data_IF_388840858348
#
_entry.id   IF_388840858348
#
_cell.length_a   1.000
_cell.length_b   1.000
_cell.length_c   1.000
_cell.angle_alpha   90.00
_cell.angle_beta   90.00
_cell.angle_gamma   90.00
#
_symmetry.space_group_name_H-M   'P 1'
#
loop_
_entity.id
_entity.type
_entity.pdbx_description
1 polymer ?
#
# COMPACT_ATOMS: atom_id res chain seq x y z
N UNK A 1 -9.80 15.10 -30.01
CA UNK A 1 -10.36 16.35 -28.86
C UNK A 1 -11.61 15.34 -27.80
N UNK A 2 -10.73 14.89 -26.36
CA UNK A 2 -10.22 15.21 -25.38
C UNK A 2 -9.23 14.04 -25.07
N UNK A 3 -8.46 14.08 -24.15
CA UNK A 3 -7.40 14.79 -23.42
C UNK A 3 -6.42 14.34 -23.15
N UNK A 4 -5.27 15.54 -23.66
CA UNK A 4 -4.13 15.74 -23.41
C UNK A 4 -3.90 16.96 -22.27
N UNK A 5 -3.68 16.50 -21.31
CA UNK A 5 -4.00 17.78 -20.57
C UNK A 5 -2.86 16.81 -18.96
N UNK A 6 -1.74 16.96 -18.52
CA UNK A 6 -0.86 16.42 -17.43
C UNK A 6 0.05 15.61 -16.99
N UNK A 7 0.60 15.19 -17.78
CA UNK A 7 1.51 14.01 -17.49
C UNK A 7 2.52 14.17 -16.22
N UNK A 8 2.79 15.72 -15.86
CA UNK A 8 4.01 15.89 -14.88
C UNK A 8 3.68 16.03 -13.33
N UNK A 9 1.88 16.61 -12.99
CA UNK A 9 1.78 17.37 -11.96
C UNK A 9 0.57 16.46 -11.00
N UNK A 10 0.17 15.61 -11.72
CA UNK A 10 -0.63 14.83 -10.75
C UNK A 10 -0.31 13.02 -10.68
N UNK A 11 0.74 12.55 -11.18
CA UNK A 11 1.58 11.36 -10.54
C UNK A 11 1.77 11.24 -9.44
N UNK A 12 1.32 10.94 -8.84
CA UNK A 12 1.92 10.46 -7.32
C UNK A 12 2.62 9.68 -7.47
N UNK A 13 3.93 9.52 -7.68
CA UNK A 13 4.29 8.27 -7.88
C UNK A 13 4.20 7.45 -6.54
N UNK A 14 4.27 6.05 -6.96
CA UNK A 14 4.10 5.39 -5.91
C UNK A 14 5.18 5.01 -4.59
N UNK A 15 6.30 5.93 -4.68
CA UNK A 15 7.42 6.38 -4.17
C UNK A 15 6.35 7.49 -2.88
N UNK A 16 6.23 8.72 -3.35
CA UNK A 16 5.80 9.36 -2.79
C UNK A 16 4.18 9.18 -1.90
N UNK A 17 3.48 7.78 -2.73
CA UNK A 17 2.71 7.52 -1.77
C UNK A 17 2.81 6.55 -0.97
N UNK A 18 3.76 6.08 -0.89
CA UNK A 18 4.59 5.03 0.33
C UNK A 18 4.54 5.78 0.81
N UNK A 19 5.91 7.11 1.03
CA UNK A 19 5.95 8.05 2.16
C UNK A 19 4.93 8.49 2.74
N UNK A 20 3.76 9.02 2.62
CA UNK A 20 2.68 9.69 3.19
C UNK A 20 1.85 8.63 3.80
N UNK A 21 1.86 7.40 3.07
CA UNK A 21 1.01 6.45 3.86
C UNK A 21 2.01 5.87 5.20
N UNK A 22 3.22 5.83 4.73
CA UNK A 22 4.47 5.39 6.42
C UNK A 22 3.74 6.36 7.08
N UNK A 23 4.19 7.64 7.16
CA UNK A 23 3.67 8.39 8.02
C UNK A 23 2.47 8.30 8.66
N UNK A 24 1.30 8.63 8.07
CA UNK A 24 -0.08 8.52 8.30
C UNK A 24 -0.24 7.01 9.04
N UNK A 25 0.26 5.66 9.02
CA UNK A 25 0.32 4.75 9.62
C UNK A 25 0.81 4.48 10.99
N UNK A 26 2.06 5.49 11.02
CA UNK A 26 3.04 5.83 12.49
C UNK A 26 2.09 6.62 12.94
N UNK A 27 1.51 7.62 12.92
CA UNK A 27 0.93 8.48 13.30
C UNK A 27 -0.32 7.77 13.84
N UNK A 28 -1.17 6.59 13.17
CA UNK A 28 -2.58 5.69 13.90
C UNK A 28 -1.73 4.65 14.92
N UNK A 29 -0.62 4.09 14.13
CA UNK A 29 -0.03 3.31 15.31
C UNK A 29 0.26 3.94 17.25
N UNK A 30 0.75 5.14 17.02
CA UNK A 30 1.06 5.67 18.32
C UNK A 30 -0.12 6.23 19.17
N UNK A 31 -1.23 6.67 18.13
CA UNK A 31 -2.71 7.07 18.49
C UNK A 31 -3.27 5.78 19.22
N UNK A 32 -3.02 4.42 18.50
CA UNK A 32 -4.01 3.73 19.43
C UNK A 32 -2.79 3.05 20.25
N UNK A 33 -1.89 3.05 20.59
CA UNK A 33 -0.68 2.92 21.22
C UNK A 33 -1.60 3.77 22.71
N UNK A 34 -1.52 5.33 22.39
CA UNK A 34 -1.98 5.94 23.45
C UNK A 34 -3.28 5.83 23.84
N UNK A 35 -4.54 5.48 23.29
CA UNK A 35 -5.30 4.92 23.64
C UNK A 35 -5.56 3.95 24.34
N UNK A 36 -4.79 2.96 24.32
CA UNK A 36 -4.38 2.03 25.00
C UNK A 36 -4.10 2.09 26.66
N UNK A 37 -2.99 2.56 26.64
CA UNK A 37 -2.36 3.29 27.98
C UNK A 37 -3.50 4.04 28.59
N UNK A 38 -4.39 5.06 27.76
CA UNK A 38 -5.07 5.61 28.30
C UNK A 38 -5.99 4.92 29.11
N UNK A 39 -7.18 3.83 28.06
CA UNK A 39 -7.65 2.81 28.78
C UNK A 39 -7.26 2.38 29.70
N UNK A 40 -6.07 1.93 30.24
CA UNK A 40 -5.45 0.78 31.36
C UNK A 40 -5.31 1.66 32.55
N UNK A 41 -5.29 3.53 32.49
CA UNK A 41 -5.22 4.26 33.27
C UNK A 41 -6.56 4.18 34.31
N UNK A 42 -7.87 4.60 33.07
CA UNK A 42 -9.20 4.30 33.28
C UNK A 42 -9.75 3.16 33.62
N UNK A 43 -9.35 2.11 33.77
CA UNK A 43 -9.55 1.09 34.31
C UNK A 43 -8.96 0.78 35.49
N UNK A 44 -7.55 1.30 35.79
CA UNK A 44 -6.72 1.16 36.88
C UNK A 44 -7.53 2.39 38.37
N UNK A 45 -7.84 3.04 38.08
CA UNK A 45 -8.73 4.49 39.13
C UNK A 45 -9.97 4.43 38.84
N UNK A 46 -10.86 3.40 37.73
CA UNK A 46 -12.43 3.48 38.23
C UNK A 46 -13.20 2.52 39.20
N UNK A 47 -11.91 1.69 39.89
CA UNK A 47 -12.57 0.92 41.38
C UNK A 47 -12.24 1.75 42.39
N UNK A 48 -11.76 2.97 42.76
CA UNK A 48 -11.13 3.86 43.41
C UNK A 48 -12.07 4.83 43.63
N UNK A 49 -12.72 5.40 42.95
CA UNK A 49 -14.50 5.70 42.21
C UNK A 49 -15.74 4.98 42.27
N UNK A 50 -15.81 3.72 42.27
CA UNK A 50 -16.96 3.30 42.42
C UNK A 50 -16.82 2.06 43.86
N UNK A 51 -16.33 3.02 45.23
CA UNK A 51 -16.31 2.05 46.40
C UNK A 51 -17.98 1.76 46.60
N UNK A 52 -18.77 1.87 46.37
CA UNK A 52 -19.96 2.09 46.63
C UNK A 52 -21.12 1.66 45.22
N UNK A 53 -21.02 0.09 45.22
CA UNK A 53 -21.91 -1.15 45.23
C UNK A 53 -21.56 -2.06 45.25
N UNK A 54 -21.35 -3.20 46.07
CA UNK A 54 -22.18 -4.69 46.52
C UNK A 54 -21.21 -5.83 44.63
N UNK A 55 -20.16 -6.27 45.02
CA UNK A 55 -19.52 -6.95 43.92
C UNK A 55 -20.36 -8.15 43.49
N UNK A 56 -20.64 -8.08 42.18
CA UNK A 56 -20.74 -9.98 41.87
C UNK A 56 -19.65 -10.56 41.47
N UNK A 57 -19.23 -11.70 41.31
CA UNK A 57 -17.91 -12.32 41.19
C UNK A 57 -17.72 -11.98 40.17
N UNK A 58 -18.46 -11.92 38.97
CA UNK A 58 -18.86 -11.49 37.79
C UNK A 58 -18.11 -10.09 36.64
N UNK A 59 -18.26 -9.23 38.18
CA UNK A 59 -17.82 -7.58 37.66
C UNK A 59 -16.24 -7.80 38.10
N UNK A 60 -16.28 -8.40 38.62
CA UNK A 60 -14.47 -8.30 38.86
C UNK A 60 -14.00 -9.70 37.85
N UNK A 61 -14.24 -10.48 37.23
CA UNK A 61 -13.92 -11.22 36.91
C UNK A 61 -13.94 -10.73 34.95
N UNK A 62 -14.65 -9.72 34.98
CA UNK A 62 -14.73 -8.98 33.19
C UNK A 62 -13.77 -7.63 33.70
N UNK A 63 -13.52 -7.22 34.27
CA UNK A 63 -12.60 -5.97 35.20
C UNK A 63 -11.53 -6.80 34.98
N UNK A 64 -11.11 -8.14 35.29
CA UNK A 64 -9.66 -8.30 34.81
C UNK A 64 -9.35 -8.86 33.68
N UNK A 65 -10.54 -9.43 32.95
CA UNK A 65 -10.39 -9.84 31.40
C UNK A 65 -10.16 -8.51 30.49
N UNK A 66 -10.88 -7.47 30.76
CA UNK A 66 -10.57 -5.80 29.89
C UNK A 66 -9.22 -5.26 30.41
N UNK A 67 -9.04 -5.55 31.65
CA UNK A 67 -7.56 -5.06 32.15
C UNK A 67 -6.03 -6.15 31.05
N UNK A 68 -6.61 -7.27 31.00
CA UNK A 68 -5.64 -8.27 30.43
C UNK A 68 -5.80 -7.92 29.03
N UNK A 69 -7.06 -7.51 28.42
CA UNK A 69 -7.32 -7.18 27.24
C UNK A 69 -6.01 -6.04 26.54
N UNK A 70 -6.37 -4.65 27.36
CA UNK A 70 -5.73 -3.57 27.24
C UNK A 70 -4.50 -4.32 26.95
N UNK A 71 -3.69 -4.58 28.37
CA UNK A 71 -1.92 -4.68 28.34
C UNK A 71 -1.71 -5.65 26.82
N UNK A 72 -2.51 -6.56 26.78
CA UNK A 72 -2.18 -7.27 25.14
C UNK A 72 -2.09 -5.82 23.94
N UNK A 73 -2.92 -5.61 24.10
CA UNK A 73 -3.36 -4.50 23.16
C UNK A 73 -1.57 -3.41 22.98
N UNK A 74 -1.83 -2.87 24.29
CA UNK A 74 -0.69 -2.18 24.58
C UNK A 74 0.92 -2.57 23.77
N UNK A 75 0.73 -3.76 24.70
CA UNK A 75 2.07 -4.60 23.71
C UNK A 75 1.92 -4.29 22.24
N UNK A 76 0.94 -5.30 21.24
CA UNK A 76 0.60 -5.10 20.26
C UNK A 76 1.15 -3.97 19.22
N UNK A 77 0.48 -3.16 20.09
CA UNK A 77 0.32 -1.37 19.20
C UNK A 77 2.05 -0.95 19.64
N UNK A 78 3.12 -1.33 20.74
CA UNK A 78 3.83 -0.94 20.73
C UNK A 78 5.24 -1.64 19.74
N UNK A 79 4.83 -2.90 19.47
CA UNK A 79 5.31 -3.76 18.70
C UNK A 79 4.98 -2.98 17.10
N UNK A 80 3.77 -2.55 16.88
CA UNK A 80 3.43 -2.09 15.59
C UNK A 80 4.38 -0.68 15.30
N UNK A 81 4.45 0.55 16.73
CA UNK A 81 5.32 1.61 16.17
C UNK A 81 6.65 1.43 15.92
N UNK A 82 7.10 0.09 16.45
CA UNK A 82 8.62 0.08 16.07
C UNK A 82 8.58 -0.35 14.82
N UNK A 83 7.61 -1.26 14.41
CA UNK A 83 7.57 -1.85 12.95
C UNK A 83 7.63 -0.77 12.29
N UNK A 84 6.22 0.32 12.55
CA UNK A 84 6.40 1.13 11.56
C UNK A 84 7.45 2.29 11.12
N UNK A 85 8.52 2.37 12.55
CA UNK A 85 9.44 3.04 12.30
C UNK A 85 10.33 2.38 11.63
N UNK A 86 10.46 1.24 11.41
CA UNK A 86 11.49 0.74 11.01
C UNK A 86 10.56 0.85 9.09
N UNK A 87 9.03 0.99 8.99
CA UNK A 87 8.91 0.99 7.69
C UNK A 87 9.32 2.25 7.26
N UNK A 88 8.80 3.59 7.90
CA UNK A 88 9.21 4.69 7.85
C UNK A 88 10.48 5.30 7.08
N UNK A 89 11.51 4.24 7.88
CA UNK A 89 12.90 4.29 7.52
C UNK A 89 13.35 3.92 6.39
N UNK A 90 12.52 2.32 6.06
CA UNK A 90 12.67 1.51 4.69
C UNK A 90 12.04 2.36 3.36
N UNK A 91 11.05 3.62 4.01
CA UNK A 91 10.28 4.14 2.79
C UNK A 91 11.02 5.24 2.50
N UNK A 92 12.05 5.94 2.95
CA UNK A 92 12.86 7.38 2.68
C UNK A 92 13.91 7.09 2.44
N UNK A 93 14.62 5.72 2.60
CA UNK A 93 15.64 5.11 2.37
C UNK A 93 15.77 4.32 1.20
N UNK A 94 14.62 3.43 1.07
CA UNK A 94 14.44 2.43 -0.51
C UNK A 94 15.09 1.29 0.24
N UNK A 95 15.53 1.21 1.20
CA UNK A 95 15.85 0.43 1.56
C UNK A 95 15.14 -1.19 1.99
N UNK A 96 15.20 -2.02 0.94
CA UNK A 96 14.11 -3.30 0.84
C UNK A 96 14.46 -3.92 2.35
N UNK A 97 15.00 -4.22 3.01
CA UNK A 97 14.95 -4.75 4.27
C UNK A 97 14.30 -4.78 5.51
N UNK A 98 14.13 -2.97 5.41
CA UNK A 98 13.03 -2.33 6.63
C UNK A 98 11.33 -2.23 6.54
N UNK A 99 11.36 -3.09 5.06
CA UNK A 99 9.85 -3.00 4.84
C UNK A 99 9.50 -4.10 4.62
N UNK A 100 9.91 -5.30 4.96
CA UNK A 100 9.32 -6.81 4.82
C UNK A 100 9.11 -7.47 6.35
N UNK A 101 9.55 -7.03 7.81
CA UNK A 101 9.01 -6.82 9.08
C UNK A 101 7.57 -6.39 9.13
N UNK A 102 7.46 -5.12 8.69
CA UNK A 102 6.23 -4.47 8.25
C UNK A 102 4.89 -4.78 7.75
N UNK A 103 5.38 -5.64 6.20
CA UNK A 103 5.09 -6.59 5.51
C UNK A 103 4.17 -7.95 6.39
N UNK A 104 5.26 -8.49 6.95
CA UNK A 104 5.13 -9.68 7.97
C UNK A 104 4.05 -8.97 8.73
N UNK A 105 4.23 -8.37 9.84
CA UNK A 105 3.39 -7.50 10.40
C UNK A 105 2.29 -7.42 10.48
N UNK A 106 1.61 -6.35 9.39
CA UNK A 106 0.48 -6.29 8.92
C UNK A 106 -0.37 -7.20 8.30
N UNK A 107 0.28 -8.00 8.00
CA UNK A 107 -0.47 -9.75 7.21
C UNK A 107 -0.55 -10.37 8.01
N UNK A 108 -0.23 -10.50 9.29
CA UNK A 108 -0.49 -11.19 10.49
C UNK A 108 -1.54 -10.50 11.19
N UNK A 109 -1.31 -9.35 11.40
CA UNK A 109 -2.62 -8.28 12.03
C UNK A 109 -4.28 -8.28 11.46
N UNK A 110 -4.06 -8.54 10.27
CA UNK A 110 -5.01 -8.91 8.82
C UNK A 110 -5.85 -10.09 8.64
N UNK A 111 -4.95 -10.76 9.15
CA UNK A 111 -5.62 -12.59 8.92
C UNK A 111 -6.09 -12.37 10.77
N UNK A 112 -5.53 -12.16 11.88
CA UNK A 112 -6.89 -12.11 12.94
C UNK A 112 -7.53 -11.06 12.72
N UNK A 113 -7.99 -10.19 12.01
CA UNK A 113 -8.88 -9.30 12.13
C UNK A 113 -9.40 -9.86 10.66
N UNK A 114 -9.51 -10.75 10.18
CA UNK A 114 -10.18 -11.24 9.23
C UNK A 114 -11.02 -12.05 10.14
N UNK A 115 -9.94 -13.24 10.92
CA UNK A 115 -10.57 -14.23 11.62
C UNK A 115 -11.84 -13.42 12.76
N UNK A 116 -11.68 -12.60 13.13
CA UNK A 116 -12.32 -12.11 14.09
C UNK A 116 -13.51 -11.46 13.55
N UNK A 117 -13.31 -10.67 12.43
CA UNK A 117 -14.75 -10.54 11.23
C UNK A 117 -15.67 -11.46 11.30
N UNK A 118 -14.88 -12.79 10.59
CA UNK A 118 -15.73 -13.63 10.27
C UNK A 118 -16.57 -14.41 11.66
N UNK A 119 -16.03 -14.44 12.54
CA UNK A 119 -16.52 -15.11 13.72
C UNK A 119 -17.57 -13.77 14.52
N UNK A 120 -17.84 -12.53 14.07
CA UNK A 120 -18.86 -11.52 14.19
C UNK A 120 -19.87 -11.78 13.10
N UNK A 121 -19.66 -12.09 12.02
CA UNK A 121 -20.71 -12.39 10.92
C UNK A 121 -21.29 -13.76 11.78
N UNK A 122 -20.67 -14.92 12.01
CA UNK A 122 -21.58 -16.01 12.56
C UNK A 122 -22.21 -15.49 13.71
N UNK A 123 -21.53 -15.54 14.94
CA UNK A 123 -22.54 -14.66 15.99
C UNK A 123 -24.01 -13.73 15.40
N UNK A 124 -23.56 -12.75 14.41
CA UNK A 124 -24.38 -12.26 14.10
C UNK A 124 -25.91 -12.71 13.60
N UNK A 125 -25.78 -13.63 12.56
CA UNK A 125 -26.66 -14.70 12.13
C UNK A 125 -27.36 -15.56 12.69
N UNK A 126 -26.83 -16.38 14.08
CA UNK A 126 -26.98 -16.79 14.81
C UNK A 126 -28.29 -16.46 15.76
N UNK A 127 -27.90 -14.73 16.30
CA UNK A 127 -28.40 -14.03 16.86
C UNK A 127 -29.72 -13.01 16.91
N UNK A 128 -29.90 -12.83 14.88
CA UNK A 128 -30.30 -12.60 13.88
C UNK A 128 -29.87 -10.67 14.83
N UNK A 129 -29.22 -10.22 15.00
CA UNK A 129 -28.78 -9.41 15.82
C UNK A 129 -28.98 -8.09 14.51
N UNK A 130 -29.19 -7.07 14.15
CA UNK A 130 -29.01 -6.46 13.00
C UNK A 130 -27.75 -5.01 13.67
N UNK A 131 -27.39 -4.95 14.56
CA UNK A 131 -26.35 -4.19 15.30
C UNK A 131 -25.46 -5.10 14.86
N UNK A 132 -24.76 -6.21 15.58
CA UNK A 132 -23.74 -6.57 15.19
C UNK A 132 -23.38 -6.67 13.57
N UNK A 133 -24.56 -6.98 12.72
CA UNK A 133 -24.05 -6.75 11.11
C UNK A 133 -24.01 -4.93 10.83
N UNK A 134 -23.77 -4.50 11.77
CA UNK A 134 -23.69 -3.14 11.39
C UNK A 134 -22.10 -2.80 11.74
N UNK A 135 -21.58 -3.80 12.74
CA UNK A 135 -20.62 -3.70 13.46
C UNK A 135 -19.71 -4.49 12.61
N UNK A 136 -20.12 -5.44 11.41
CA UNK A 136 -19.60 -6.17 10.39
C UNK A 136 -19.09 -5.43 9.48
N UNK A 137 -19.98 -4.61 9.08
CA UNK A 137 -19.99 -3.58 8.20
C UNK A 137 -18.72 -2.47 8.44
N UNK A 138 -18.84 -2.07 9.32
CA UNK A 138 -17.87 -1.50 9.95
C UNK A 138 -16.49 -1.99 9.78
N UNK A 139 -16.14 -3.31 9.89
CA UNK A 139 -15.08 -3.83 10.55
C UNK A 139 -14.77 -4.32 8.76
N UNK A 140 -15.69 -4.41 7.75
CA UNK A 140 -15.43 -4.71 6.48
C UNK A 140 -14.68 -3.62 5.18
N UNK A 141 -15.47 -2.45 6.16
CA UNK A 141 -14.23 -1.18 5.53
C UNK A 141 -13.05 -0.93 6.09
N UNK A 142 -12.66 -1.67 6.81
CA UNK A 142 -11.88 -1.34 7.90
C UNK A 142 -10.76 -2.59 7.60
N UNK A 143 -11.16 -3.82 6.92
CA UNK A 143 -10.79 -4.59 6.45
C UNK A 143 -10.25 -4.33 5.02
N UNK A 144 -11.08 -3.84 4.53
CA UNK A 144 -10.89 -3.05 3.13
C UNK A 144 -9.54 -1.86 2.80
N UNK A 145 -9.88 -1.01 3.25
CA UNK A 145 -8.92 0.03 3.63
C UNK A 145 -7.48 -0.49 3.95
N UNK A 146 -7.41 -1.82 4.91
CA UNK A 146 -6.22 -1.96 5.48
C UNK A 146 -5.51 -2.82 4.39
N UNK A 147 -6.59 -4.13 3.65
CA UNK A 147 -5.91 -4.33 2.59
C UNK A 147 -5.18 -3.87 1.24
N UNK A 148 -6.26 -2.97 0.75
CA UNK A 148 -5.71 -1.93 -0.23
C UNK A 148 -4.12 -1.34 0.23
N UNK A 149 -3.88 -0.79 1.42
CA UNK A 149 -3.10 -0.21 2.42
C UNK A 149 -1.92 -1.44 2.38
N UNK A 150 -1.98 -2.46 2.36
CA UNK A 150 -1.06 -3.46 2.25
C UNK A 150 -1.07 -3.74 0.59
N UNK A 151 -1.48 -3.71 0.00
CA UNK A 151 -0.80 -4.46 -1.73
C UNK A 151 -0.40 -3.01 -2.19
N UNK A 152 -0.53 -1.91 -1.83
CA UNK A 152 0.17 -0.54 -2.18
C UNK A 152 1.36 -0.70 -1.46
N UNK A 153 2.08 -0.73 -0.42
CA UNK A 153 2.85 -1.46 0.78
C UNK A 153 4.02 -2.64 -0.51
N UNK A 154 2.90 -3.24 -0.59
CA UNK A 154 3.62 -5.03 -0.96
C UNK A 154 4.26 -4.22 -2.72
N UNK A 155 3.43 -3.75 -3.31
CA UNK A 155 3.79 -3.22 -4.61
C UNK A 155 5.01 -2.30 -4.61
N UNK A 156 5.24 -1.35 -3.66
CA UNK A 156 6.30 -0.52 -3.51
C UNK A 156 7.56 -1.53 -3.13
N UNK A 157 7.70 -2.60 -1.97
CA UNK A 157 8.60 -3.38 -2.22
C UNK A 157 8.88 -4.24 -3.18
N UNK A 158 8.18 -4.47 -4.12
CA UNK A 158 8.53 -5.44 -5.04
C UNK A 158 9.24 -4.68 -6.13
N UNK A 159 8.66 -3.32 -6.54
CA UNK A 159 9.48 -2.55 -7.23
C UNK A 159 11.09 -1.94 -6.75
N UNK A 160 11.38 -2.49 -5.52
CA UNK A 160 12.70 -2.23 -4.76
C UNK A 160 13.74 -3.82 -5.02
N UNK A 161 12.95 -4.59 -5.45
CA UNK A 161 13.96 -5.76 -5.57
C UNK A 161 14.08 -6.21 -6.98
N UNK A 162 13.17 -5.06 -8.08
CA UNK A 162 13.39 -5.53 -9.81
C UNK A 162 15.07 -4.30 -10.15
N UNK A 163 15.52 -4.81 -10.42
CA UNK A 163 16.91 -3.97 -11.30
C UNK A 163 16.34 -2.76 -12.12
N UNK A 164 16.40 -1.79 -11.49
CA UNK A 164 16.16 -0.46 -12.40
C UNK A 164 16.36 -0.70 -13.74
N UNK A 165 15.02 -0.67 -14.40
CA UNK A 165 14.73 -0.42 -15.58
C UNK A 165 15.40 0.96 -15.93
N UNK A 166 16.49 1.10 -16.29
CA UNK A 166 17.10 1.80 -17.00
C UNK A 166 16.39 2.09 -18.57
N UNK A 167 15.28 2.42 -18.73
CA UNK A 167 15.33 2.97 -20.06
C UNK A 167 16.22 3.97 -20.48
N UNK A 168 17.11 3.06 -20.93
CA UNK A 168 17.97 3.54 -21.85
C UNK A 168 17.52 4.97 -22.82
N UNK A 169 17.43 6.34 -22.92
CA UNK A 169 17.10 7.17 -23.53
C UNK A 169 17.82 6.49 -24.79
N UNK A 170 16.99 6.63 -25.97
CA UNK A 170 17.57 6.41 -27.24
C UNK A 170 18.49 7.36 -27.37
N UNK A 171 19.64 6.86 -27.65
CA UNK A 171 20.99 7.28 -28.19
C UNK A 171 20.71 8.76 -28.50
N UNK A 172 21.48 10.03 -28.20
CA UNK A 172 21.54 10.89 -28.82
C UNK A 172 21.76 11.27 -30.14
N UNK A 173 21.03 11.33 -31.06
CA UNK A 173 21.53 11.60 -32.86
C UNK A 173 22.53 12.46 -32.63
N UNK A 174 23.75 11.71 -32.89
CA UNK A 174 25.78 12.34 -33.30
C UNK A 174 24.86 12.88 -34.76
N UNK A 175 25.13 14.54 -34.85
CA UNK A 175 24.92 15.02 -35.71
C UNK A 175 26.07 15.34 -35.87
N UNK A 176 26.37 14.13 -36.84
CA UNK A 176 28.13 13.77 -37.82
C UNK A 176 27.99 14.44 -38.95
N UNK A 177 28.89 16.52 -37.91
CA UNK A 177 29.06 17.73 -38.79
C UNK A 177 29.91 17.06 -40.05
N UNK A 178 29.14 16.65 -41.30
CA UNK A 178 30.12 16.55 -42.44
C UNK A 178 30.62 17.75 -42.69
N UNK A 179 31.89 18.15 -42.93
CA UNK A 179 32.26 19.16 -43.72
C UNK A 179 31.83 18.99 -45.17
N UNK A 180 31.88 20.16 -46.24
CA UNK A 180 30.97 19.95 -47.33
C UNK A 180 32.39 19.73 -48.38
N UNK A 181 32.25 18.76 -49.13
CA UNK A 181 32.55 18.03 -50.38
C UNK A 181 32.25 17.19 -51.45
N UNK A 182 32.38 17.32 -52.92
CA UNK A 182 31.15 17.41 -53.32
C UNK A 182 29.95 16.52 -53.98
N UNK A 183 28.88 17.65 -54.74
CA UNK A 183 27.75 16.86 -54.88
C UNK A 183 28.26 16.22 -56.59
N UNK A 184 28.89 15.29 -56.45
CA UNK A 184 28.69 14.08 -57.79
C UNK A 184 28.38 12.72 -57.28
N UNK A 185 27.89 12.09 -57.16
CA UNK A 185 27.47 10.81 -57.22
C UNK A 185 26.66 9.81 -56.83
N UNK A 186 25.15 10.74 -56.95
CA UNK A 186 23.99 10.25 -56.06
C UNK A 186 22.83 10.25 -56.31
N UNK A 187 22.78 10.26 -58.06
CA UNK A 187 21.47 10.62 -59.29
C UNK A 187 21.09 9.39 -59.58
N UNK A 188 22.17 8.34 -60.08
CA UNK A 188 21.99 6.79 -60.28
C UNK A 188 21.72 5.68 -59.31
N UNK A 189 21.77 5.95 -58.18
CA UNK A 189 21.51 5.05 -57.14
C UNK A 189 20.23 4.72 -56.73
N UNK A 190 19.47 5.98 -56.86
CA UNK A 190 17.98 6.25 -56.26
C UNK A 190 16.84 5.52 -57.37
N UNK A 191 16.90 5.69 -58.82
CA UNK A 191 16.41 5.19 -59.85
C UNK A 191 16.19 3.95 -59.84
N UNK A 192 16.80 2.75 -59.95
CA UNK A 192 17.03 1.76 -59.77
C UNK A 192 16.04 0.94 -58.31
N UNK A 193 16.07 1.69 -57.04
CA UNK A 193 14.91 0.75 -56.06
C UNK A 193 14.04 1.47 -56.42
N UNK A 194 13.27 2.22 -57.13
CA UNK A 194 12.00 2.46 -56.98
C UNK A 194 11.24 1.88 -57.80
N UNK A 195 11.83 1.40 -59.34
CA UNK A 195 11.52 0.55 -60.07
C UNK A 195 10.53 -0.52 -59.93
N UNK A 196 11.84 -1.14 -58.72
CA UNK A 196 11.38 -2.61 -58.33
C UNK A 196 10.13 -2.66 -57.67
N UNK A 197 10.27 -1.67 -56.67
CA UNK A 197 9.01 -1.65 -55.70
C UNK A 197 7.30 -1.29 -55.98
N UNK A 198 7.45 -0.85 -57.14
CA UNK A 198 6.23 -0.63 -58.26
C UNK A 198 5.32 -1.61 -59.27
N UNK A 199 6.71 -2.86 -59.14
CA UNK A 199 6.39 -4.01 -60.01
C UNK A 199 5.67 -4.44 -59.04
N UNK A 200 6.23 -5.00 -57.90
CA UNK A 200 5.97 -5.93 -57.07
C UNK A 200 4.16 -5.51 -56.34
N UNK A 201 3.95 -4.29 -56.64
CA UNK A 201 2.60 -3.88 -55.96
C UNK A 201 0.93 -4.39 -56.94
N UNK A 202 1.48 -4.65 -58.43
CA UNK A 202 0.75 -4.61 -59.34
C UNK A 202 -0.09 -6.02 -59.48
N UNK A 203 1.22 -6.92 -58.72
CA UNK A 203 0.59 -8.10 -59.31
C UNK A 203 -0.34 -8.94 -58.11
N UNK A 204 -0.68 -8.44 -57.14
CA UNK A 204 -1.60 -9.29 -56.25
C UNK A 204 -3.21 -8.58 -55.76
N UNK A 205 -3.11 -7.78 -57.06
CA UNK A 205 -5.11 -7.50 -57.56
C UNK A 205 -5.33 -8.01 -58.91
N UNK A 206 -5.26 -9.66 -59.08
CA UNK A 206 -6.26 -9.93 -60.00
C UNK A 206 -6.24 -12.00 -59.84
N UNK A 207 -6.64 -12.20 -58.28
CA UNK A 207 -7.58 -13.37 -58.28
C UNK A 207 -8.79 -13.08 -57.30
#
# INVERSE_FOLDING_TARGET
MLTHCCPGRCKMTVRTGSRVLSVLNTIVYVGLLAWSVYGLILIKDLPNHLKTHTGSSLQHALMKAWYGLYVTLAVIWAIGCLVSMSFVWGAFTGQRRYILPHLVFKGILHGIEGAIFLLIIVIAASDNSYWLFGLAGVFAFSLALGIYFFVVVLSYYKQLGLPRQTVTPPAPVQVQRTTPAPVIALREQKTVVYTLRVQENMAVHCV
#
